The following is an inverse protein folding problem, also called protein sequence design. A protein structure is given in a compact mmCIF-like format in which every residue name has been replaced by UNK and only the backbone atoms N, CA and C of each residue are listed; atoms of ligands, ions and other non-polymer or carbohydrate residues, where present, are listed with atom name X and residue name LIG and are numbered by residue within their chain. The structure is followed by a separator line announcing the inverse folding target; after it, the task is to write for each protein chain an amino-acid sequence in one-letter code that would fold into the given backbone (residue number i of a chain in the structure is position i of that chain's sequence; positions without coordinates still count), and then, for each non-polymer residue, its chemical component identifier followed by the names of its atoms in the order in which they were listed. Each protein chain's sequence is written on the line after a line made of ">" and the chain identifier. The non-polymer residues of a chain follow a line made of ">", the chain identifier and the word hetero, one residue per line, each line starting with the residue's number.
data_IF_177723107216
#
_entry.id   IF_177723107216
#
_cell.length_a   1.000
_cell.length_b   1.000
_cell.length_c   1.000
_cell.angle_alpha   90.00
_cell.angle_beta   90.00
_cell.angle_gamma   90.00
#
_symmetry.space_group_name_H-M   'P 1'
#
loop_
_entity.id
_entity.type
_entity.pdbx_description
1 polymer ?
#
# COMPACT_ATOMS: atom_id res chain seq x y z
N UNK A 1 6.94 -8.36 7.15
CA UNK A 1 6.09 -7.76 8.97
C UNK A 1 4.93 -8.36 8.92
N UNK A 2 4.27 -7.29 8.51
CA UNK A 2 2.82 -7.85 8.69
C UNK A 2 1.56 -8.93 7.90
N UNK A 3 2.50 -9.16 6.66
CA UNK A 3 2.01 -10.44 6.47
C UNK A 3 2.16 -12.00 6.99
N UNK A 4 2.91 -11.94 7.70
CA UNK A 4 3.28 -13.25 8.64
C UNK A 4 1.97 -13.03 9.60
N UNK A 5 2.03 -11.65 10.20
CA UNK A 5 1.25 -11.51 11.45
C UNK A 5 -0.31 -11.04 11.67
N UNK A 6 -0.27 -10.68 10.71
CA UNK A 6 -1.93 -9.89 10.33
C UNK A 6 -2.61 -10.18 9.31
N UNK A 7 -1.70 -11.23 8.75
CA UNK A 7 -2.49 -11.32 6.81
C UNK A 7 -2.63 -10.13 6.22
N UNK A 8 -1.62 -9.28 6.24
CA UNK A 8 -1.47 -7.85 5.19
C UNK A 8 -2.38 -6.86 5.41
N UNK A 9 -2.89 -6.81 6.65
CA UNK A 9 -3.89 -5.33 6.54
C UNK A 9 -3.99 -4.08 5.39
N UNK A 10 -2.71 -4.34 5.00
CA UNK A 10 -2.09 -3.17 4.20
C UNK A 10 -2.79 -3.27 2.50
N UNK A 11 -3.30 -4.53 2.38
CA UNK A 11 -4.11 -4.54 1.00
C UNK A 11 -5.25 -4.57 1.20
N UNK A 12 -5.85 -4.22 2.31
CA UNK A 12 -7.40 -4.44 2.66
C UNK A 12 -8.07 -2.77 3.23
N UNK A 13 -6.95 -2.25 3.85
CA UNK A 13 -7.50 -1.02 4.56
C UNK A 13 -7.22 0.18 3.81
N UNK A 14 -6.40 -0.10 2.11
CA UNK A 14 -5.84 0.97 1.61
C UNK A 14 -7.15 1.25 0.27
N UNK A 15 -8.07 2.34 0.22
CA UNK A 15 -8.64 2.20 -0.37
C UNK A 15 -8.86 2.20 -2.07
N UNK A 16 -7.37 2.57 -2.34
CA UNK A 16 -6.97 2.65 -3.45
C UNK A 16 -6.05 1.38 -4.26
N UNK A 17 -5.69 0.33 -3.46
CA UNK A 17 -4.91 -0.78 -3.83
C UNK A 17 -3.31 -0.46 -4.18
N UNK A 18 -2.91 0.49 -3.60
CA UNK A 18 -1.63 0.53 -3.02
C UNK A 18 -0.56 0.05 -3.05
N UNK A 19 -1.07 -1.73 -2.19
CA UNK A 19 -0.39 -2.27 -1.09
C UNK A 19 -0.91 -3.85 -1.85
N UNK A 20 -0.14 -4.67 -2.61
CA UNK A 20 -0.67 -6.12 -3.23
C UNK A 20 0.68 -6.88 -3.06
N UNK A 21 0.05 -8.59 -2.20
CA UNK A 21 1.00 -9.26 -2.14
C UNK A 21 1.27 -10.02 -3.48
N UNK A 22 2.52 -9.89 -4.20
CA UNK A 22 2.33 -10.88 -5.77
C UNK A 22 3.00 -11.91 -5.01
N UNK A 23 3.61 -13.01 -5.82
CA UNK A 23 4.11 -14.15 -5.67
C UNK A 23 5.99 -13.55 -5.92
N UNK A 24 6.47 -14.41 -5.17
CA UNK A 24 8.10 -13.72 -4.81
C UNK A 24 9.32 -14.61 -6.11
N UNK A 25 8.85 -14.35 -7.40
CA UNK A 25 9.81 -15.44 -8.80
C UNK A 25 10.75 -15.37 -7.97
N UNK A 26 11.64 -14.42 -7.58
CA UNK A 26 13.33 -14.66 -6.63
C UNK A 26 13.41 -15.27 -6.35
N UNK A 27 12.52 -16.07 -5.32
CA UNK A 27 12.06 -17.37 -3.99
C UNK A 27 11.02 -18.61 -4.61
N UNK A 28 11.34 -18.57 -6.10
CA UNK A 28 10.54 -19.42 -6.95
C UNK A 28 9.18 -19.81 -6.54
N UNK A 29 8.46 -18.91 -6.28
CA UNK A 29 6.75 -18.21 -6.57
C UNK A 29 6.17 -18.90 -5.27
N UNK A 30 7.10 -19.51 -4.49
CA UNK A 30 6.69 -20.03 -2.80
C UNK A 30 5.94 -18.74 -2.15
N UNK A 31 6.90 -17.82 -2.07
CA UNK A 31 7.08 -16.75 -1.20
C UNK A 31 6.16 -15.94 -1.68
N UNK A 32 5.80 -14.70 -1.32
CA UNK A 32 5.06 -13.54 -1.25
C UNK A 32 6.13 -12.08 -0.96
N UNK A 33 6.33 -11.87 -2.16
CA UNK A 33 6.56 -10.42 -1.66
C UNK A 33 5.23 -8.73 -2.23
N UNK A 34 5.43 -7.85 -1.14
CA UNK A 34 4.75 -6.46 -1.12
C UNK A 34 5.26 -5.83 -2.49
N UNK A 35 4.53 -5.37 -3.39
CA UNK A 35 4.28 -4.43 -4.45
C UNK A 35 3.73 -3.30 -3.89
N UNK A 36 4.49 -2.28 -4.19
CA UNK A 36 4.11 -0.81 -3.98
C UNK A 36 3.40 -0.05 -5.43
N UNK A 37 1.92 -0.23 -5.67
CA UNK A 37 1.40 0.51 -6.75
C UNK A 37 1.03 2.24 -6.44
N UNK A 38 2.57 2.96 -6.23
CA UNK A 38 2.18 4.41 -5.49
C UNK A 38 1.12 5.09 -6.71
N UNK A 39 1.32 4.94 -7.65
CA UNK A 39 0.80 5.89 -9.22
C UNK A 39 -0.96 5.68 -8.55
N UNK A 40 -1.79 4.83 -7.55
CA UNK A 40 -2.90 4.68 -7.54
C UNK A 40 -2.93 5.45 -6.29
N UNK A 41 -2.45 6.18 -5.37
CA UNK A 41 -2.21 6.57 -4.27
C UNK A 41 -3.64 7.59 -4.21
N UNK A 42 -4.74 7.59 -3.27
CA UNK A 42 -5.68 8.72 -3.27
C UNK A 42 -5.34 9.88 -1.94
N UNK A 43 -4.59 9.22 -1.83
CA UNK A 43 -3.32 10.34 -0.44
C UNK A 43 -4.66 10.43 1.07
N UNK A 44 -5.27 9.46 0.74
CA UNK A 44 -6.28 9.22 2.36
C UNK A 44 -5.31 9.46 3.53
N UNK A 45 -4.25 8.96 3.44
CA UNK A 45 -3.01 8.65 4.60
C UNK A 45 -3.53 7.28 6.01
N UNK A 46 -4.61 6.57 5.20
CA UNK A 46 -4.82 5.84 5.92
C UNK A 46 -3.99 4.48 6.68
N UNK A 47 -3.04 4.07 5.38
CA UNK A 47 -1.95 3.43 5.51
C UNK A 47 -0.84 3.90 6.60
N UNK A 48 -0.82 5.21 6.49
CA UNK A 48 0.45 5.82 7.51
C UNK A 48 -0.36 5.87 9.27
N UNK A 49 -1.81 5.78 9.14
CA UNK A 49 -2.68 5.50 10.63
C UNK A 49 -2.60 3.80 11.25
N UNK A 50 -3.27 3.09 9.73
CA UNK A 50 -3.77 2.03 10.23
C UNK A 50 -2.49 0.79 10.58
N UNK A 51 -1.39 0.91 9.91
CA UNK A 51 -0.43 0.04 10.11
C UNK A 51 -0.06 -0.41 11.42
N UNK A 52 -0.27 -1.27 12.08
CA UNK A 52 0.05 -2.17 13.25
C UNK A 52 1.21 -2.01 13.64
N UNK A 53 2.08 -1.81 12.66
CA UNK A 53 3.53 -1.76 12.91
C UNK A 53 4.27 -0.49 12.58
N UNK A 54 3.44 0.67 12.53
CA UNK A 54 3.90 1.81 12.38
C UNK A 54 4.76 1.67 10.86
N UNK A 55 4.65 0.92 9.87
CA UNK A 55 6.27 1.06 9.40
C UNK A 55 6.13 1.19 8.18
N UNK A 56 4.80 2.40 7.80
CA UNK A 56 4.28 2.85 6.42
C UNK A 56 4.95 4.78 6.92
N UNK A 57 5.51 4.82 6.22
CA UNK A 57 5.75 6.67 6.17
C UNK A 57 5.58 7.39 5.04
N UNK A 58 4.49 7.78 4.84
CA UNK A 58 3.88 8.39 3.55
C UNK A 58 4.50 9.90 3.61
N UNK A 59 4.93 9.60 2.58
CA UNK A 59 5.20 11.75 2.30
C UNK A 59 4.62 12.10 1.31
N UNK A 60 4.38 13.24 0.72
CA UNK A 60 4.20 13.72 -0.50
C UNK A 60 4.42 13.82 -1.43
N UNK A 61 4.16 13.01 -2.50
CA UNK A 61 4.82 12.98 -4.29
C UNK A 61 5.01 13.99 -4.70
N UNK A 62 5.36 14.24 -6.06
CA UNK A 62 5.83 15.86 -6.82
C UNK A 62 4.34 16.17 -7.05
N UNK A 63 4.59 17.29 -7.07
CA UNK A 63 2.93 18.57 -6.58
C UNK A 63 2.46 18.31 -8.50
N UNK A 64 1.14 17.96 -8.38
CA UNK A 64 0.10 17.40 -9.47
C UNK A 64 -0.20 15.85 -9.36
N UNK A 65 0.72 15.27 -8.96
CA UNK A 65 0.41 13.78 -8.47
C UNK A 65 -1.22 13.88 -7.74
N UNK A 66 -1.56 12.52 -7.17
CA UNK A 66 -2.74 12.39 -6.45
C UNK A 66 -3.84 12.62 -7.68
N UNK A 67 -5.04 12.32 -6.67
CA UNK A 67 -6.59 12.59 -7.11
C UNK A 67 -7.30 13.72 -7.55
N UNK A 68 -7.83 13.70 -8.86
CA UNK A 68 -8.68 14.94 -9.35
C UNK A 68 -10.29 14.87 -9.03
N UNK A 69 -10.50 15.24 -7.76
CA UNK A 69 -11.96 15.22 -7.40
C UNK A 69 -12.59 16.11 -7.91
N UNK A 70 -13.25 16.17 -8.83
CA UNK A 70 -14.20 17.12 -9.22
C UNK A 70 -15.84 16.81 -9.13
N UNK A 71 -16.27 17.61 -7.89
CA UNK A 71 -17.46 17.80 -7.30
C UNK A 71 -17.89 17.12 -5.96
N UNK A 72 -16.78 16.45 -5.45
CA UNK A 72 -17.01 15.20 -4.63
C UNK A 72 -16.53 16.60 -3.30
#
# INVERSE_FOLDING_TARGET
>A
MNLAKFAGPEGRYCPAGVYEFVPDESKGGSAQRLQINAQNCVHCKTCDIKDPTQNIVWVSPEGGGGPNYAGM
#
